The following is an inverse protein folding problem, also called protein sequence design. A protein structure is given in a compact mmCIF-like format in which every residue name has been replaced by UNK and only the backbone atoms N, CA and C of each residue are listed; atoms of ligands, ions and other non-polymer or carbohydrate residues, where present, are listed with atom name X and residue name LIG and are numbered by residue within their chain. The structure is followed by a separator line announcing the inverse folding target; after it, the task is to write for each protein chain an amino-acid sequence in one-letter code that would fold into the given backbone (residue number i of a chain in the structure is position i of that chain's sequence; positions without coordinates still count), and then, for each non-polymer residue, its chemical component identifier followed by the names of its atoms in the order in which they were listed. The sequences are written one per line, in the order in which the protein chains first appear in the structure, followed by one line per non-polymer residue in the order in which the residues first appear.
data_IF_801099616152
#
_entry.id   IF_801099616152
#
_cell.length_a   1.000
_cell.length_b   1.000
_cell.length_c   1.000
_cell.angle_alpha   90.00
_cell.angle_beta   90.00
_cell.angle_gamma   90.00
#
_symmetry.space_group_name_H-M   'P 1'
#
loop_
_entity.id
_entity.type
_entity.pdbx_description
1 polymer ?
#
# COMPACT_ATOMS: atom_id res chain seq x y z
N UNK A 1 -13.58 24.16 17.32
CA UNK A 1 -12.50 24.34 16.31
C UNK A 1 -10.77 24.16 16.50
N UNK A 2 -10.49 23.16 16.59
CA UNK A 2 -8.78 22.57 17.26
C UNK A 2 -8.03 22.87 16.39
N UNK A 3 -7.47 23.73 15.96
CA UNK A 3 -6.31 23.73 14.34
C UNK A 3 -5.64 22.94 14.55
N UNK A 4 -5.34 22.43 13.34
CA UNK A 4 -4.28 21.11 13.32
C UNK A 4 -2.91 20.98 13.82
N UNK A 5 -2.58 22.64 14.17
CA UNK A 5 -1.21 22.78 14.97
C UNK A 5 -1.17 22.74 15.74
N UNK A 6 -2.59 22.84 16.82
CA UNK A 6 -2.98 22.44 18.08
C UNK A 6 -3.48 20.99 18.31
N UNK A 7 -3.76 19.87 17.79
CA UNK A 7 -3.42 18.59 17.73
C UNK A 7 -2.80 18.38 19.31
N UNK A 8 -3.41 18.10 20.09
CA UNK A 8 -2.75 17.50 21.46
C UNK A 8 -1.30 17.19 21.32
N UNK A 9 -0.41 17.18 22.16
CA UNK A 9 0.61 16.42 22.34
C UNK A 9 -0.07 14.93 22.35
N UNK A 10 -1.03 14.36 22.03
CA UNK A 10 -1.45 13.21 22.42
C UNK A 10 -0.08 11.69 22.16
N UNK A 11 -0.10 11.15 23.43
CA UNK A 11 1.22 10.47 23.45
C UNK A 11 1.03 9.14 22.81
N UNK A 12 -0.22 8.97 22.21
CA UNK A 12 -0.28 7.88 20.97
C UNK A 12 -0.20 8.27 19.56
N UNK A 13 0.01 9.43 19.32
CA UNK A 13 0.07 9.70 17.92
C UNK A 13 1.22 9.70 17.21
N UNK A 14 1.18 8.96 16.59
CA UNK A 14 2.92 8.71 15.74
C UNK A 14 2.90 10.12 15.17
N UNK A 15 4.24 10.02 14.64
CA UNK A 15 5.40 10.76 14.02
C UNK A 15 4.86 10.47 12.24
N UNK A 16 3.61 11.73 12.22
CA UNK A 16 3.55 12.03 10.42
C UNK A 16 4.62 13.42 9.64
N UNK A 17 4.38 12.51 8.51
CA UNK A 17 5.38 13.16 7.22
C UNK A 17 4.41 14.67 6.66
N UNK A 18 4.61 14.75 5.92
CA UNK A 18 4.32 16.46 5.38
C UNK A 18 2.86 16.04 4.71
N UNK A 19 2.94 14.76 3.72
CA UNK A 19 2.38 14.70 2.92
C UNK A 19 0.61 13.90 3.81
N UNK A 20 1.01 13.08 4.91
CA UNK A 20 -0.18 12.79 5.93
C UNK A 20 -0.43 13.57 6.72
N UNK A 21 0.53 14.79 6.99
CA UNK A 21 -0.42 16.22 7.95
C UNK A 21 -1.20 17.12 6.87
N UNK A 22 -0.89 17.45 5.25
CA UNK A 22 -1.58 17.67 4.70
C UNK A 22 -2.52 17.17 4.26
N UNK A 23 -3.29 15.91 4.43
CA UNK A 23 -4.22 15.20 3.66
C UNK A 23 -4.95 15.24 5.03
N UNK A 24 -4.38 14.93 6.29
CA UNK A 24 -4.89 14.98 7.34
C UNK A 24 -5.95 16.99 8.00
N UNK A 25 -5.23 17.80 8.11
CA UNK A 25 -5.66 18.68 7.35
C UNK A 25 -6.99 18.91 6.48
N UNK A 26 -6.53 18.72 5.13
CA UNK A 26 -7.66 18.61 4.28
C UNK A 26 -9.18 17.80 4.56
N UNK A 27 -8.63 16.94 5.42
CA UNK A 27 -9.89 16.21 5.96
C UNK A 27 -10.69 16.72 6.88
N UNK A 28 -10.08 17.30 8.17
CA UNK A 28 -10.34 17.99 9.01
C UNK A 28 -11.26 19.18 8.71
N UNK A 29 -10.92 19.83 7.70
CA UNK A 29 -10.89 20.81 7.25
C UNK A 29 -12.30 20.52 6.85
N UNK A 30 -12.73 19.37 5.89
CA UNK A 30 -14.54 18.59 5.17
C UNK A 30 -14.88 18.23 6.42
N UNK A 31 -14.62 18.05 7.51
CA UNK A 31 -15.60 17.52 8.57
C UNK A 31 -16.46 18.60 9.51
N UNK A 32 -17.35 18.13 10.45
CA UNK A 32 -18.12 19.56 11.21
C UNK A 32 -17.05 19.08 12.41
N UNK A 33 -16.34 18.42 12.89
CA UNK A 33 -15.59 18.80 14.29
C UNK A 33 -14.61 16.90 13.85
N UNK A 34 -13.79 17.11 14.85
CA UNK A 34 -12.36 15.92 14.58
C UNK A 34 -12.34 15.40 16.07
N UNK A 35 -12.81 14.05 16.47
CA UNK A 35 -12.25 13.04 17.50
C UNK A 35 -11.55 12.17 17.94
N UNK A 36 -10.35 12.35 18.50
CA UNK A 36 -9.74 11.12 18.95
C UNK A 36 -10.47 9.82 19.31
N UNK A 37 -10.30 9.32 18.18
CA UNK A 37 -11.69 7.60 19.63
C UNK A 37 -10.55 6.99 20.52
N UNK A 38 -11.36 6.83 21.98
CA UNK A 38 -10.46 6.59 23.29
C UNK A 38 -11.24 5.61 23.82
N UNK A 39 -11.55 4.49 22.22
CA UNK A 39 -11.96 3.18 23.29
C UNK A 39 -13.73 3.30 23.76
N UNK A 40 -13.86 4.63 24.85
CA UNK A 40 -14.92 4.84 25.71
C UNK A 40 -15.93 5.44 24.89
N UNK A 41 -15.70 5.97 23.62
CA UNK A 41 -16.57 6.93 22.54
C UNK A 41 -17.51 6.04 22.26
N UNK A 42 -18.92 6.01 22.30
CA UNK A 42 -20.04 5.08 21.91
C UNK A 42 -20.83 5.59 21.26
N UNK A 43 -21.01 7.41 20.74
CA UNK A 43 -21.47 8.04 20.06
C UNK A 43 -20.46 9.20 19.21
N UNK A 44 -20.96 9.32 17.66
CA UNK A 44 -20.10 10.16 17.45
C UNK A 44 -21.11 10.98 16.49
N UNK A 45 -20.57 12.61 16.69
CA UNK A 45 -20.99 13.41 16.25
C UNK A 45 -21.75 12.93 14.17
N UNK A 46 -22.46 13.67 13.80
CA UNK A 46 -22.76 13.13 12.46
C UNK A 46 -21.36 14.57 11.46
N UNK A 47 -20.69 13.65 10.35
CA UNK A 47 -19.60 14.40 9.91
C UNK A 47 -18.68 14.68 10.52
N UNK A 48 -17.92 13.81 11.73
CA UNK A 48 -16.65 13.83 12.55
C UNK A 48 -15.88 13.20 11.53
N UNK A 49 -14.46 13.85 11.86
CA UNK A 49 -13.35 13.34 11.75
C UNK A 49 -12.90 12.89 12.95
N UNK A 50 -12.98 11.25 12.70
CA UNK A 50 -12.70 10.16 13.67
C UNK A 50 -11.31 9.65 13.86
N UNK A 51 -10.13 10.31 14.88
CA UNK A 51 -8.98 9.22 14.25
C UNK A 51 -8.46 8.11 15.53
N UNK A 52 -8.30 7.02 14.93
CA UNK A 52 -8.50 5.93 15.82
C UNK A 52 -6.68 5.54 15.81
N UNK A 53 -5.72 5.91 16.80
CA UNK A 53 -4.80 5.90 16.38
C UNK A 53 -3.80 4.34 17.41
N UNK A 54 -4.63 3.93 18.39
CA UNK A 54 -4.80 2.56 18.43
C UNK A 54 -5.31 1.48 18.12
N UNK A 55 -5.22 0.26 17.72
CA UNK A 55 -5.87 -0.82 17.28
C UNK A 55 -7.03 -1.72 17.89
N UNK A 56 -8.04 -1.61 17.24
CA UNK A 56 -9.23 -2.47 18.25
C UNK A 56 -9.54 -3.63 17.94
N UNK A 57 -9.97 -4.35 18.76
CA UNK A 57 -10.57 -5.73 18.33
C UNK A 57 -11.76 -5.76 17.44
N UNK A 58 -12.36 -6.88 16.70
CA UNK A 58 -13.73 -7.20 16.17
C UNK A 58 -14.93 -6.26 16.59
N UNK A 59 -15.24 -6.18 18.23
CA UNK A 59 -16.31 -6.12 18.77
C UNK A 59 -16.44 -4.59 19.01
N UNK A 60 -15.20 -3.99 19.12
CA UNK A 60 -15.15 -2.39 19.34
C UNK A 60 -15.08 -1.69 18.22
N UNK A 61 -14.55 -2.68 17.10
CA UNK A 61 -14.81 -1.91 16.16
C UNK A 61 -16.03 -2.17 15.24
N UNK A 62 -17.18 -2.46 15.48
CA UNK A 62 -18.51 -3.17 14.99
C UNK A 62 -18.84 -1.78 16.17
N UNK A 63 -19.04 -1.65 17.15
CA UNK A 63 -19.44 -0.63 18.32
C UNK A 63 -18.98 0.74 17.44
N UNK A 64 -18.21 1.01 17.29
CA UNK A 64 -17.46 2.31 16.27
C UNK A 64 -18.03 2.60 14.95
N UNK A 65 -18.23 1.09 14.36
CA UNK A 65 -18.86 1.64 13.06
C UNK A 65 -20.21 1.71 12.77
N UNK A 66 -20.92 0.98 13.88
CA UNK A 66 -22.26 1.74 13.96
C UNK A 66 -22.56 3.06 14.64
N UNK A 67 -21.97 3.37 15.18
CA UNK A 67 -22.03 5.06 15.86
C UNK A 67 -21.43 5.98 14.94
N UNK A 68 -20.76 5.74 13.69
CA UNK A 68 -20.70 6.46 12.82
C UNK A 68 -21.43 7.03 11.72
N UNK A 69 -21.98 7.86 11.08
CA UNK A 69 -22.77 8.20 10.31
C UNK A 69 -22.11 8.00 8.79
N UNK A 70 -23.08 8.25 7.81
CA UNK A 70 -22.67 8.22 6.33
C UNK A 70 -21.40 9.29 5.79
N UNK A 71 -21.22 10.58 6.49
CA UNK A 71 -20.71 11.71 6.51
C UNK A 71 -19.48 11.64 7.21
N UNK A 72 -19.29 10.58 8.04
CA UNK A 72 -18.46 10.58 9.52
C UNK A 72 -17.05 10.02 8.31
N UNK A 73 -15.88 10.35 8.67
CA UNK A 73 -14.13 9.92 7.76
C UNK A 73 -13.03 9.40 9.46
N UNK A 74 -12.86 8.09 9.11
CA UNK A 74 -11.89 7.45 9.85
C UNK A 74 -10.62 7.49 8.96
N UNK A 75 -9.82 8.10 10.16
CA UNK A 75 -8.56 8.31 9.72
C UNK A 75 -7.49 6.72 10.81
N UNK A 76 -6.71 6.29 10.25
CA UNK A 76 -5.72 5.12 10.59
C UNK A 76 -4.34 5.35 10.25
N UNK A 77 -3.76 6.56 11.36
CA UNK A 77 -2.11 7.19 11.30
C UNK A 77 -1.04 5.67 11.09
N UNK A 78 -1.29 4.80 11.24
CA UNK A 78 -0.56 3.34 11.36
C UNK A 78 -1.57 2.32 10.27
N UNK A 79 -2.05 2.26 9.18
CA UNK A 79 -3.06 1.97 8.77
C UNK A 79 -2.21 0.74 8.26
N UNK A 80 -0.72 0.90 8.08
CA UNK A 80 -0.07 -0.74 7.62
C UNK A 80 -0.23 -2.16 8.42
N UNK A 81 -0.73 -1.11 9.68
CA UNK A 81 -0.85 -2.48 11.01
C UNK A 81 -2.07 -3.68 10.38
N UNK A 82 -1.55 -5.05 10.44
CA UNK A 82 -2.78 -5.75 10.37
C UNK A 82 -3.81 -5.73 11.63
N UNK A 83 -3.46 -5.08 12.90
CA UNK A 83 -4.64 -5.39 13.71
C UNK A 83 -5.76 -4.22 13.62
N UNK A 84 -5.81 -3.73 12.91
CA UNK A 84 -6.71 -2.56 12.44
C UNK A 84 -7.67 -2.95 11.38
N UNK A 85 -7.48 -4.08 10.76
CA UNK A 85 -7.87 -4.65 9.72
C UNK A 85 -9.72 -5.31 9.99
N UNK A 86 -9.83 -5.82 11.27
CA UNK A 86 -11.09 -5.53 12.10
C UNK A 86 -12.05 -4.15 11.25
N UNK A 87 -11.53 -3.38 11.53
CA UNK A 87 -12.10 -1.96 11.15
C UNK A 87 -12.24 -1.32 9.88
N UNK A 88 -10.71 -1.49 9.15
CA UNK A 88 -10.92 -1.60 7.53
C UNK A 88 -11.57 -2.40 6.76
N UNK A 89 -11.89 -3.50 7.51
CA UNK A 89 -13.22 -4.58 6.56
C UNK A 89 -14.33 -4.32 6.58
N UNK A 90 -14.86 -3.29 7.95
CA UNK A 90 -16.44 -2.80 7.62
C UNK A 90 -16.36 -1.62 6.97
N UNK A 91 -15.14 -1.15 6.96
CA UNK A 91 -15.31 0.58 5.95
C UNK A 91 -15.14 0.46 4.65
N UNK A 92 -15.50 1.38 3.83
CA UNK A 92 -15.12 1.55 2.45
C UNK A 92 -13.33 1.82 2.63
N UNK A 93 -12.23 1.88 1.75
CA UNK A 93 -11.13 2.62 2.01
C UNK A 93 -11.39 3.85 1.20
N UNK A 94 -11.28 5.04 1.24
CA UNK A 94 -10.99 6.11 0.38
C UNK A 94 -9.40 6.16 0.25
N UNK A 95 -8.15 6.41 0.45
CA UNK A 95 -7.41 6.31 0.47
C UNK A 95 -6.23 5.35 1.42
N UNK A 96 -4.68 5.97 0.50
CA UNK A 96 -3.57 5.40 1.73
C UNK A 96 -2.49 6.24 1.39
N UNK A 97 -2.04 6.74 2.02
CA UNK A 97 -0.30 7.61 1.94
C UNK A 97 0.82 6.53 2.42
N UNK A 98 1.62 6.31 1.46
CA UNK A 98 2.92 5.53 1.84
C UNK A 98 3.76 6.15 2.80
N UNK A 99 4.67 5.43 3.23
CA UNK A 99 5.71 6.04 4.24
C UNK A 99 6.97 7.11 3.72
N UNK A 100 7.38 7.55 4.67
CA UNK A 100 8.21 8.45 4.09
C UNK A 100 9.68 8.50 5.35
N UNK A 101 10.38 7.40 4.95
CA UNK A 101 11.59 7.06 5.61
C UNK A 101 11.45 7.08 7.22
N UNK A 102 12.10 7.39 7.69
CA UNK A 102 12.34 8.02 9.66
C UNK A 102 11.62 8.99 9.47
N UNK A 103 11.43 10.02 8.73
CA UNK A 103 10.62 11.01 9.09
C UNK A 103 8.84 10.48 9.62
N UNK A 104 8.47 9.77 8.40
CA UNK A 104 6.89 8.94 8.61
C UNK A 104 7.30 7.61 8.04
N UNK A 105 7.81 6.72 9.64
CA UNK A 105 8.16 5.26 8.87
C UNK A 105 6.30 4.97 8.66
N UNK A 106 5.58 5.13 9.08
CA UNK A 106 4.17 4.95 9.12
C UNK A 106 3.25 5.01 7.30
N UNK A 107 2.27 4.03 7.49
CA UNK A 107 1.54 3.93 6.46
C UNK A 107 0.33 4.63 7.04
N UNK A 108 -0.45 6.11 6.29
CA UNK A 108 -1.60 6.41 6.72
C UNK A 108 -2.47 6.10 6.02
N UNK A 109 -3.88 5.77 6.66
CA UNK A 109 -5.24 5.40 6.04
C UNK A 109 -6.45 5.99 6.00
N UNK A 110 -7.12 6.33 5.32
CA UNK A 110 -8.52 7.03 5.91
C UNK A 110 -9.92 6.03 4.97
N UNK A 111 -10.68 6.07 5.20
CA UNK A 111 -12.04 5.56 4.95
C UNK A 111 -13.30 6.05 5.76
N UNK A 112 -14.61 5.72 5.07
CA UNK A 112 -15.98 5.88 5.91
C UNK A 112 -16.95 4.65 5.56
N UNK A 113 -17.82 4.79 6.12
CA UNK A 113 -19.36 4.25 5.55
C UNK A 113 -19.58 4.43 4.38
N UNK A 114 -19.26 5.47 3.93
CA UNK A 114 -19.80 6.15 2.33
C UNK A 114 -18.60 6.13 1.45
N UNK A 115 -18.81 5.01 0.10
CA UNK A 115 -17.80 5.35 -0.96
C UNK A 115 -17.34 6.59 -1.10
N UNK A 116 -15.79 6.89 -1.51
CA UNK A 116 -15.81 8.30 -1.91
C UNK A 116 -16.60 8.29 -3.42
N UNK A 117 -16.90 9.72 -3.44
CA UNK A 117 -17.69 10.88 -4.18
C UNK A 117 -17.15 11.85 -4.54
N UNK A 118 -17.42 12.37 -5.85
CA UNK A 118 -16.62 13.86 -6.36
C UNK A 118 -17.68 14.87 -5.19
N UNK A 119 -16.39 15.55 -5.16
CA UNK A 119 -16.96 17.00 -3.95
C UNK A 119 -18.18 17.86 -5.41
N UNK A 120 -17.81 18.05 -6.76
CA UNK A 120 -18.57 18.89 -7.17
C UNK A 120 -19.07 17.58 -8.25
N UNK A 121 -20.32 17.90 -8.92
CA UNK A 121 -20.57 17.52 -9.97
C UNK A 121 -20.21 18.44 -11.85
N UNK A 122 -19.22 19.13 -11.66
CA UNK A 122 -18.82 19.48 -12.31
C UNK A 122 -17.55 18.87 -13.17
N UNK A 123 -17.64 18.59 -14.13
CA UNK A 123 -16.61 18.19 -15.13
C UNK A 123 -15.92 19.36 -15.92
N UNK A 124 -14.44 19.63 -16.10
CA UNK A 124 -13.81 20.58 -16.74
C UNK A 124 -13.08 20.10 -17.79
N UNK A 125 -13.25 19.56 -19.31
CA UNK A 125 -12.32 18.62 -19.89
C UNK A 125 -11.05 19.49 -20.20
N UNK A 126 -10.60 20.25 -19.29
CA UNK A 126 -9.14 20.85 -19.43
C UNK A 126 -8.74 20.22 -17.83
N UNK A 127 -9.27 19.53 -16.88
CA UNK A 127 -8.55 19.12 -15.87
C UNK A 127 -8.33 17.39 -15.78
N UNK A 128 -8.67 16.69 -16.75
CA UNK A 128 -8.22 15.23 -17.02
C UNK A 128 -7.93 14.94 -18.62
N UNK A 129 -7.22 13.86 -18.93
CA UNK A 129 -6.72 13.61 -19.76
C UNK A 129 -6.86 11.81 -20.22
N UNK A 130 -7.74 11.51 -20.95
CA UNK A 130 -8.43 10.19 -20.94
C UNK A 130 -6.90 9.80 -21.92
N UNK A 131 -6.56 8.60 -21.83
CA UNK A 131 -5.50 7.66 -22.27
C UNK A 131 -6.12 6.09 -22.53
N UNK A 132 -6.01 6.11 -23.49
CA UNK A 132 -5.99 4.01 -23.86
C UNK A 132 -5.19 3.73 -25.04
N UNK A 133 -4.88 2.87 -25.03
CA UNK A 133 -3.42 2.39 -26.12
C UNK A 133 -4.04 0.44 -26.23
N UNK A 134 -3.60 0.55 -27.38
CA UNK A 134 -3.14 -1.12 -27.34
C UNK A 134 -2.24 -1.40 -28.34
N UNK A 135 -1.63 -2.98 -28.74
CA UNK A 135 -0.66 -3.18 -30.13
C UNK A 135 -1.55 -3.61 -31.03
N UNK A 136 -0.68 -3.18 -31.88
CA UNK A 136 -1.57 -3.24 -33.46
C UNK A 136 -2.31 -4.65 -33.65
N UNK A 137 -3.40 -4.67 -33.90
CA UNK A 137 -3.75 -6.24 -34.46
C UNK A 137 -4.43 -7.41 -33.06
N UNK A 138 -4.46 -6.59 -32.03
CA UNK A 138 -4.43 -7.31 -30.80
C UNK A 138 -6.03 -7.31 -29.98
N UNK A 139 -6.86 -6.27 -30.36
CA UNK A 139 -8.32 -5.70 -29.70
C UNK A 139 -8.68 -5.69 -31.64
N UNK A 140 -9.97 -5.76 -31.73
CA UNK A 140 -10.99 -5.84 -32.64
C UNK A 140 -11.50 -4.54 -33.23
N UNK A 141 -11.41 -3.80 -34.41
CA UNK A 141 -11.19 -2.27 -34.47
C UNK A 141 -12.28 -1.81 -33.83
N UNK A 142 -13.51 -2.71 -33.61
CA UNK A 142 -14.94 -1.30 -33.04
C UNK A 142 -14.84 -1.33 -31.86
N UNK A 143 -13.56 -1.88 -30.89
CA UNK A 143 -13.38 -1.74 -29.54
C UNK A 143 -12.94 -0.52 -29.39
N UNK A 144 -11.54 -0.07 -30.09
CA UNK A 144 -10.80 1.12 -29.99
C UNK A 144 -12.22 2.67 -30.70
N UNK A 145 -13.15 2.03 -32.26
CA UNK A 145 -13.34 3.26 -32.62
C UNK A 145 -15.22 3.31 -31.85
N UNK A 146 -15.32 2.39 -30.76
CA UNK A 146 -16.39 2.62 -29.50
C UNK A 146 -16.03 3.77 -28.55
N UNK A 147 -14.47 3.50 -27.91
CA UNK A 147 -14.04 3.59 -27.19
C UNK A 147 -13.99 5.58 -27.53
N UNK A 148 -13.35 5.42 -28.59
CA UNK A 148 -13.25 6.99 -29.95
C UNK A 148 -14.34 7.77 -29.50
N UNK A 149 -15.24 7.28 -30.12
CA UNK A 149 -16.97 7.61 -30.56
C UNK A 149 -17.55 8.14 -28.91
N UNK A 150 -16.94 7.18 -27.52
CA UNK A 150 -17.48 7.89 -26.85
C UNK A 150 -16.91 8.85 -26.30
N UNK A 151 -15.74 9.22 -26.09
CA UNK A 151 -14.83 10.41 -26.08
C UNK A 151 -15.37 11.10 -26.65
N UNK A 152 -15.83 11.10 -27.65
CA UNK A 152 -16.38 12.74 -28.65
C UNK A 152 -17.81 12.78 -28.62
N UNK A 153 -18.51 11.63 -27.87
CA UNK A 153 -19.84 11.91 -27.59
C UNK A 153 -19.62 12.90 -26.28
N UNK A 154 -18.99 12.59 -25.15
CA UNK A 154 -18.76 12.97 -23.76
C UNK A 154 -17.84 14.08 -24.12
N UNK A 155 -17.39 15.02 -25.35
CA UNK A 155 -16.38 15.80 -25.30
C UNK A 155 -15.43 15.67 -24.41
N UNK A 156 -14.36 14.63 -24.42
CA UNK A 156 -13.90 14.36 -23.37
C UNK A 156 -12.28 14.59 -24.50
N UNK A 157 -11.37 15.57 -23.35
CA UNK A 157 -9.74 15.25 -24.12
C UNK A 157 -9.55 13.78 -23.81
N UNK A 158 -9.22 13.13 -24.81
CA UNK A 158 -8.59 12.03 -25.08
C UNK A 158 -8.00 11.43 -26.33
N UNK A 159 -6.71 10.13 -25.60
CA UNK A 159 -6.23 9.38 -26.93
C UNK A 159 -6.33 8.25 -26.87
N UNK A 160 -6.71 8.03 -28.03
CA UNK A 160 -6.64 6.13 -28.19
C UNK A 160 -5.86 5.90 -29.19
N UNK A 161 -4.58 5.39 -28.90
CA UNK A 161 -3.13 4.70 -29.46
C UNK A 161 -3.32 3.28 -30.43
N UNK A 162 -3.00 2.95 -31.44
CA UNK A 162 -2.74 1.92 -31.94
C UNK A 162 -1.23 1.68 -31.91
N UNK A 163 -0.18 1.22 -30.67
CA UNK A 163 1.07 1.09 -31.03
C UNK A 163 1.50 -0.18 -31.72
N UNK A 164 2.56 0.18 -32.66
CA UNK A 164 3.20 -0.84 -33.63
C UNK A 164 3.67 -1.90 -32.25
N UNK A 165 3.42 -3.08 -33.51
CA UNK A 165 4.10 -4.57 -32.46
C UNK A 165 5.40 -4.46 -32.64
N UNK A 166 5.84 -4.90 -31.18
CA UNK A 166 7.47 -4.79 -30.66
C UNK A 166 7.62 -6.18 -30.94
N UNK A 167 8.82 -6.63 -31.63
CA UNK A 167 9.51 -8.27 -32.20
C UNK A 167 9.85 -8.18 -30.89
N UNK A 168 10.12 -7.46 -29.86
CA UNK A 168 10.98 -7.85 -28.30
C UNK A 168 10.35 -7.11 -27.41
N UNK A 169 9.62 -7.62 -26.58
CA UNK A 169 9.43 -7.13 -25.30
C UNK A 169 7.22 -7.31 -24.97
N UNK A 170 6.87 -8.54 -23.95
CA UNK A 170 5.56 -8.33 -23.82
C UNK A 170 5.78 -7.71 -22.46
N UNK A 171 5.02 -6.71 -22.58
CA UNK A 171 4.66 -6.44 -20.65
C UNK A 171 4.63 -4.88 -20.30
N UNK A 172 5.16 -4.16 -20.97
CA UNK A 172 5.27 -3.22 -20.43
C UNK A 172 4.69 -1.86 -21.41
N UNK A 173 4.15 -2.11 -22.77
CA UNK A 173 4.31 -0.96 -23.51
C UNK A 173 3.15 -0.03 -23.45
N UNK A 174 1.86 -0.61 -22.30
CA UNK A 174 1.00 0.67 -21.76
C UNK A 174 2.13 1.41 -20.28
N UNK A 175 2.43 0.55 -19.85
CA UNK A 175 3.30 2.07 -18.87
C UNK A 175 4.42 2.67 -19.67
N UNK A 176 4.66 1.95 -20.74
CA UNK A 176 5.96 3.33 -21.25
C UNK A 176 5.06 4.23 -21.63
N UNK A 177 3.38 3.78 -22.16
CA UNK A 177 2.85 4.73 -23.07
C UNK A 177 2.06 6.00 -21.80
N UNK A 178 1.90 5.61 -20.43
CA UNK A 178 0.89 6.59 -19.62
C UNK A 178 2.25 7.59 -18.90
N UNK A 179 3.92 6.84 -18.96
CA UNK A 179 5.02 7.30 -18.67
C UNK A 179 4.83 8.74 -20.11
N UNK A 180 5.14 8.58 -20.82
CA UNK A 180 5.26 9.71 -22.24
C UNK A 180 4.02 10.53 -21.95
N UNK A 181 2.62 9.82 -21.62
CA UNK A 181 1.58 10.57 -21.80
C UNK A 181 1.78 11.84 -20.19
N UNK A 182 2.31 11.32 -19.34
CA UNK A 182 2.09 12.24 -18.28
C UNK A 182 3.31 12.93 -18.48
N UNK A 183 4.79 12.90 -19.08
CA UNK A 183 5.51 13.46 -19.72
C UNK A 183 5.32 14.82 -20.73
N UNK A 184 4.12 14.73 -21.30
CA UNK A 184 4.34 15.56 -22.63
C UNK A 184 3.02 16.27 -22.22
N UNK A 185 2.51 16.50 -20.78
CA UNK A 185 1.11 17.45 -20.80
C UNK A 185 0.62 17.56 -19.36
N UNK A 186 1.81 17.50 -18.77
CA UNK A 186 1.67 18.00 -17.23
C UNK A 186 0.38 18.28 -16.35
N UNK A 187 -0.45 17.08 -16.98
CA UNK A 187 -2.03 16.84 -17.05
C UNK A 187 -2.57 15.75 -15.79
N UNK A 188 -3.28 15.57 -15.43
CA UNK A 188 -3.96 13.91 -14.84
C UNK A 188 -4.18 13.14 -15.80
N UNK A 189 -4.07 11.61 -15.95
CA UNK A 189 -4.22 11.23 -17.02
C UNK A 189 -5.47 10.13 -16.19
N UNK A 190 -6.91 9.75 -16.83
CA UNK A 190 -7.28 9.04 -17.04
C UNK A 190 -7.08 7.37 -17.68
N UNK A 191 -6.36 6.17 -17.59
CA UNK A 191 -5.99 5.38 -18.21
C UNK A 191 -7.40 4.54 -18.28
N UNK A 192 -7.65 4.08 -19.30
CA UNK A 192 -8.76 3.22 -19.60
C UNK A 192 -8.10 2.54 -20.52
N UNK A 193 -8.43 0.76 -19.99
CA UNK A 193 -7.93 0.13 -21.14
C UNK A 193 -9.29 -0.06 -22.14
N UNK A 194 -8.77 -0.43 -23.75
CA UNK A 194 -9.58 -0.47 -24.60
C UNK A 194 -11.16 -0.94 -24.84
N UNK A 195 -11.38 -1.81 -23.95
CA UNK A 195 -12.39 -3.12 -23.96
C UNK A 195 -13.84 -2.01 -22.57
N UNK A 196 -13.05 -0.77 -21.97
CA UNK A 196 -13.60 -0.39 -20.81
C UNK A 196 -14.31 0.26 -21.80
N UNK A 197 -15.75 0.74 -21.47
CA UNK A 197 -16.35 1.84 -21.40
C UNK A 197 -17.38 3.10 -20.96
N UNK A 198 -16.63 4.48 -21.39
CA UNK A 198 -17.31 5.56 -21.06
C UNK A 198 -18.63 5.73 -20.88
N UNK A 199 -19.57 5.80 -19.76
CA UNK A 199 -21.06 5.90 -19.65
C UNK A 199 -21.67 7.10 -19.31
N UNK A 200 -20.62 8.19 -18.23
CA UNK A 200 -20.44 9.31 -17.65
C UNK A 200 -19.80 10.02 -17.61
N UNK A 201 -19.53 11.42 -18.07
CA UNK A 201 -18.72 12.43 -17.29
C UNK A 201 -17.77 11.63 -16.05
N UNK A 202 -16.38 11.72 -16.32
CA UNK A 202 -15.60 10.71 -15.16
C UNK A 202 -14.89 12.21 -13.81
N UNK A 203 -16.36 12.67 -13.36
CA UNK A 203 -16.05 13.69 -12.74
C UNK A 203 -15.33 13.58 -11.18
N UNK A 204 -15.30 12.68 -10.94
CA UNK A 204 -14.63 11.57 -9.81
C UNK A 204 -12.78 11.46 -10.18
N UNK A 205 -12.69 10.97 -11.08
CA UNK A 205 -11.26 11.42 -11.61
C UNK A 205 -10.70 12.41 -11.63
N UNK A 206 -11.33 13.42 -11.81
CA UNK A 206 -10.96 15.06 -12.15
C UNK A 206 -10.99 15.30 -10.73
N UNK A 207 -11.85 15.12 -9.66
CA UNK A 207 -11.92 15.74 -8.47
C UNK A 207 -11.11 15.17 -7.47
N UNK A 208 -10.16 13.90 -7.45
CA UNK A 208 -9.12 13.36 -7.02
C UNK A 208 -7.84 13.91 -6.99
N UNK A 209 -7.51 14.24 -6.08
CA UNK A 209 -6.40 15.36 -5.38
C UNK A 209 -5.19 14.14 -4.53
N UNK A 210 -4.49 12.86 -5.23
CA UNK A 210 -4.03 12.16 -5.08
C UNK A 210 -2.82 11.45 -6.47
N UNK A 211 -1.89 11.22 -5.86
CA UNK A 211 -1.04 10.72 -7.15
C UNK A 211 -1.29 9.31 -8.01
N UNK A 212 -2.47 8.28 -7.48
CA UNK A 212 -2.38 7.47 -8.22
C UNK A 212 -4.02 7.22 -7.55
N UNK A 213 -5.40 7.25 -8.35
CA UNK A 213 -6.47 5.87 -7.97
C UNK A 213 -6.70 5.01 -9.01
N UNK A 214 -7.38 3.96 -8.19
CA UNK A 214 -7.44 2.60 -9.06
C UNK A 214 -8.42 1.69 -8.31
N UNK A 215 -9.34 1.02 -9.41
CA UNK A 215 -10.28 0.39 -8.88
C UNK A 215 -9.92 -1.22 -8.42
N UNK A 216 -10.59 -1.44 -6.78
CA UNK A 216 -10.78 -2.56 -6.32
C UNK A 216 -11.68 -3.77 -6.80
N UNK A 217 -11.87 -4.82 -7.01
CA UNK A 217 -12.59 -5.58 -7.63
C UNK A 217 -13.03 -6.30 -5.91
N UNK A 218 -14.65 -6.84 -6.29
CA UNK A 218 -15.24 -7.48 -4.96
C UNK A 218 -14.62 -8.51 -4.49
N UNK A 219 -13.51 -8.58 -4.97
CA UNK A 219 -12.28 -10.05 -4.39
C UNK A 219 -10.95 -8.97 -3.27
N UNK A 220 -11.28 -8.08 -3.78
CA UNK A 220 -9.89 -6.66 -3.49
C UNK A 220 -8.84 -6.91 -4.18
N UNK A 221 -8.51 -7.76 -5.14
CA UNK A 221 -7.75 -7.63 -6.63
C UNK A 221 -7.64 -6.51 -7.39
N UNK A 222 -6.61 -5.38 -7.25
CA UNK A 222 -6.85 -4.69 -8.16
C UNK A 222 -6.92 -4.35 -9.76
N UNK A 223 -8.42 -4.09 -10.39
CA UNK A 223 -7.93 -4.27 -11.65
C UNK A 223 -7.10 -2.98 -12.31
N UNK A 224 -6.33 -3.12 -13.40
CA UNK A 224 -5.39 -1.77 -14.03
C UNK A 224 -6.23 -1.83 -14.72
N UNK A 225 -7.31 -1.99 -15.36
CA UNK A 225 -7.80 -1.25 -16.64
C UNK A 225 -8.42 -0.20 -16.41
N UNK A 226 -8.46 0.63 -14.90
CA UNK A 226 -9.29 2.11 -14.96
C UNK A 226 -8.38 2.63 -13.90
N UNK A 227 -7.98 3.61 -13.58
CA UNK A 227 -6.04 4.15 -12.99
C UNK A 227 -6.35 5.92 -13.20
N UNK A 228 -6.09 6.27 -12.40
CA UNK A 228 -5.77 7.70 -12.88
C UNK A 228 -4.48 7.82 -12.31
N UNK A 229 -3.91 8.65 -13.14
CA UNK A 229 -2.27 9.25 -12.64
C UNK A 229 -2.23 10.65 -12.81
N UNK A 230 -1.71 11.56 -11.63
CA UNK A 230 -0.82 12.24 -11.79
C UNK A 230 0.38 12.54 -11.77
N UNK A 231 1.18 13.88 -12.72
CA UNK A 231 2.48 13.90 -13.04
C UNK A 231 3.26 14.46 -11.64
N UNK A 232 3.38 13.42 -10.80
CA UNK A 232 4.05 13.75 -9.51
C UNK A 232 5.56 12.63 -9.23
N UNK A 233 6.32 12.79 -8.71
CA UNK A 233 7.15 12.22 -8.48
C UNK A 233 7.37 10.84 -8.01
N UNK A 234 6.14 10.88 -6.99
CA UNK A 234 5.59 9.44 -6.49
C UNK A 234 5.19 8.71 -7.46
N UNK A 235 4.65 9.09 -8.19
CA UNK A 235 3.41 8.34 -9.53
C UNK A 235 4.86 7.84 -10.61
N UNK A 236 5.50 8.55 -10.84
CA UNK A 236 6.94 8.22 -11.91
C UNK A 236 7.75 7.23 -11.06
N UNK A 237 7.81 6.94 -9.79
CA UNK A 237 8.65 5.91 -9.05
C UNK A 237 7.92 5.08 -9.04
N UNK A 238 6.37 4.90 -8.62
CA UNK A 238 5.70 3.59 -9.05
C UNK A 238 5.37 3.04 -10.39
N UNK A 239 5.25 3.95 -11.61
CA UNK A 239 5.34 3.40 -13.07
C UNK A 239 7.11 2.46 -12.94
N UNK A 240 8.06 3.08 -12.62
CA UNK A 240 9.58 2.93 -12.89
C UNK A 240 9.19 1.31 -12.14
N UNK A 241 8.56 0.94 -10.89
CA UNK A 241 8.75 0.15 -10.31
C UNK A 241 7.92 -0.90 -10.62
N UNK A 242 6.57 -0.66 -11.39
CA UNK A 242 6.13 -1.42 -12.15
C UNK A 242 6.41 -1.98 -13.25
N UNK A 243 7.08 -1.24 -14.14
CA UNK A 243 7.81 -1.09 -15.23
C UNK A 243 9.00 -2.47 -15.22
N UNK A 244 9.67 -2.32 -14.18
CA UNK A 244 10.73 -3.19 -13.45
C UNK A 244 10.19 -4.58 -13.09
N UNK A 245 9.19 -4.70 -12.45
CA UNK A 245 8.72 -5.91 -12.08
C UNK A 245 7.82 -6.70 -13.72
N UNK A 246 7.34 -6.22 -14.32
CA UNK A 246 6.45 -6.39 -15.22
C UNK A 246 8.03 -7.08 -16.14
N UNK A 247 8.99 -5.94 -16.75
CA UNK A 247 10.02 -7.05 -17.06
C UNK A 247 10.32 -7.99 -16.41
N UNK A 248 11.20 -8.15 -15.18
CA UNK A 248 11.27 -9.16 -14.51
C UNK A 248 10.51 -10.55 -14.25
N UNK A 249 9.10 -10.47 -14.38
CA UNK A 249 8.23 -11.71 -14.16
C UNK A 249 6.99 -11.30 -15.21
N UNK A 250 7.19 -11.78 -16.40
CA UNK A 250 6.49 -11.58 -17.63
C UNK A 250 5.60 -12.28 -17.59
N UNK A 251 5.15 -13.72 -17.17
CA UNK A 251 3.96 -14.50 -16.95
C UNK A 251 3.37 -14.46 -16.09
N UNK A 252 3.44 -13.38 -15.09
CA UNK A 252 2.54 -13.01 -14.19
C UNK A 252 1.50 -12.39 -14.52
N UNK A 253 -0.17 -12.02 -13.62
CA UNK A 253 -0.99 -11.24 -14.24
C UNK A 253 -0.51 -9.89 -13.90
N UNK A 254 -1.18 -8.83 -14.46
CA UNK A 254 -0.65 -7.59 -14.76
C UNK A 254 -1.01 -7.05 -13.36
N UNK A 255 -2.06 -7.72 -12.89
CA UNK A 255 -3.10 -6.93 -11.90
C UNK A 255 -2.01 -7.15 -10.58
N UNK A 256 -1.34 -8.63 -10.32
CA UNK A 256 -0.86 -8.87 -9.33
C UNK A 256 0.98 -8.09 -9.19
N UNK A 257 1.53 -8.25 -10.39
CA UNK A 257 2.49 -6.80 -10.53
C UNK A 257 2.49 -6.03 -10.42
N UNK A 258 1.12 -5.13 -10.94
CA UNK A 258 1.08 -3.90 -9.95
C UNK A 258 0.36 -3.69 -8.98
N UNK A 259 0.20 -4.78 -7.91
CA UNK A 259 -0.65 -4.58 -6.74
C UNK A 259 0.99 -4.90 -6.03
N UNK A 260 1.90 -5.89 -6.50
CA UNK A 260 3.40 -5.47 -5.33
C UNK A 260 4.17 -4.32 -5.84
N UNK A 261 3.80 -3.92 -7.00
CA UNK A 261 4.91 -2.37 -7.53
C UNK A 261 4.16 -1.32 -6.32
N UNK A 262 2.86 -1.36 -6.07
CA UNK A 262 2.04 -0.33 -4.95
C UNK A 262 2.62 -0.44 -4.01
N UNK A 263 2.45 -1.99 -3.54
CA UNK A 263 3.41 -1.85 -2.09
C UNK A 263 4.52 -1.57 -1.79
N UNK A 264 5.70 -2.39 -2.71
CA UNK A 264 7.15 -1.70 -2.66
C UNK A 264 7.34 -0.21 -2.95
N UNK A 265 6.43 0.44 -3.53
CA UNK A 265 6.79 2.08 -3.55
C UNK A 265 5.87 2.33 -2.33
N UNK A 266 4.67 2.17 -1.67
CA UNK A 266 4.15 2.85 -0.64
C UNK A 266 4.90 2.89 0.61
N UNK A 267 5.47 1.64 0.94
CA UNK A 267 6.66 1.33 1.57
C UNK A 267 8.00 1.87 1.43
N UNK A 268 8.35 2.86 0.43
CA UNK A 268 9.59 3.72 0.33
C UNK A 268 9.26 5.33 0.32
N UNK A 269 7.94 5.52 -0.15
CA UNK A 269 7.55 6.90 -0.58
C UNK A 269 6.44 6.93 -0.21
N UNK A 270 5.80 8.19 0.46
CA UNK A 270 5.31 9.33 0.69
C UNK A 270 3.90 9.47 -0.69
N UNK A 271 3.95 7.80 -1.40
CA UNK A 271 2.49 7.78 -2.58
C UNK A 271 1.47 7.92 -1.98
N UNK A 272 0.72 8.99 -2.58
CA UNK A 272 -1.01 9.01 -2.25
C UNK A 272 -1.68 8.39 -2.90
N UNK A 273 -2.69 7.78 -2.63
CA UNK A 273 -3.33 6.94 -3.69
C UNK A 273 -4.85 6.45 -3.24
N UNK A 274 -6.01 6.84 -3.74
CA UNK A 274 -7.59 6.40 -3.67
C UNK A 274 -8.43 5.69 -4.16
N UNK A 275 -8.60 4.72 -3.57
CA UNK A 275 -9.73 3.72 -3.53
C UNK A 275 -10.84 4.08 -5.16
N UNK A 276 -11.12 3.58 -6.20
CA UNK A 276 -12.35 4.23 -7.17
C UNK A 276 -13.37 3.24 -6.39
N UNK A 277 -14.20 3.88 -6.11
CA UNK A 277 -15.96 2.96 -5.71
C UNK A 277 -16.27 1.81 -6.90
N UNK A 278 -16.73 0.38 -5.99
CA UNK A 278 -17.30 -0.54 -6.98
C UNK A 278 -18.54 0.59 -8.29
N UNK A 279 -19.28 0.92 -7.11
CA UNK A 279 -20.18 2.27 -8.18
C UNK A 279 -19.77 3.12 -9.16
N UNK A 280 -18.64 3.73 -9.21
CA UNK A 280 -17.99 4.13 -10.17
C UNK A 280 -17.20 3.17 -11.28
N UNK A 281 -17.13 2.18 -11.14
CA UNK A 281 -16.44 0.82 -12.40
C UNK A 281 -17.85 -0.52 -12.05
N UNK A 282 -18.39 -0.33 -12.94
CA UNK A 282 -19.58 -1.18 -12.49
C UNK A 282 -19.36 -2.49 -13.98
N UNK A 283 -19.46 -3.91 -13.37
CA UNK A 283 -19.24 -5.25 -14.94
C UNK A 283 -20.89 -4.90 -15.26
N UNK A 284 -22.19 -5.25 -14.27
CA UNK A 284 -23.29 -5.47 -14.90
C UNK A 284 -23.61 -4.44 -15.37
N UNK A 285 -24.37 -4.86 -17.07
CA UNK A 285 -24.40 -3.91 -18.18
C UNK A 285 -26.23 -3.60 -17.38
N UNK A 286 -26.62 -4.19 -16.69
CA UNK A 286 -28.13 -3.23 -16.33
C UNK A 286 -27.91 -2.02 -15.25
N UNK A 287 -26.78 -2.32 -14.58
CA UNK A 287 -26.59 -0.83 -13.41
C UNK A 287 -25.79 0.28 -14.30
N UNK A 288 -27.27 1.24 -14.74
CA UNK A 288 -26.65 2.30 -15.27
C UNK A 288 -26.19 3.70 -14.58
N UNK A 289 -26.15 3.54 -13.37
CA UNK A 289 -26.00 5.03 -12.14
C UNK A 289 -23.80 4.87 -12.79
N UNK A 290 -23.51 3.95 -12.97
CA UNK A 290 -21.93 3.83 -13.33
C UNK A 290 -21.52 4.97 -13.98
N UNK A 291 -20.21 4.96 -13.72
CA UNK A 291 -19.33 6.37 -14.92
C UNK A 291 -18.87 5.20 -15.85
N UNK A 292 -17.97 4.78 -15.40
CA UNK A 292 -16.75 3.46 -16.23
C UNK A 292 -17.94 2.24 -16.33
N UNK A 293 -18.00 1.66 -17.63
CA UNK A 293 -18.59 -0.16 -17.63
C UNK A 293 -16.93 -0.81 -17.86
N UNK A 294 -16.87 -1.81 -16.94
CA UNK A 294 -15.63 -2.56 -17.25
C UNK A 294 -16.40 -3.75 -17.02
N UNK A 295 -15.92 -4.40 -18.51
CA UNK A 295 -15.94 -6.23 -18.46
C UNK A 295 -15.99 -6.67 -17.75
N UNK A 296 -16.50 -8.03 -17.42
CA UNK A 296 -16.53 -9.04 -16.57
C UNK A 296 -15.05 -9.49 -16.72
N UNK A 297 -14.19 -9.59 -15.62
CA UNK A 297 -13.00 -10.40 -16.20
C UNK A 297 -12.89 -11.85 -16.10
N UNK A 298 -12.74 -12.91 -17.19
CA UNK A 298 -12.46 -14.26 -16.67
C UNK A 298 -11.26 -14.37 -16.05
N UNK A 299 -11.64 -15.12 -14.79
CA UNK A 299 -10.59 -15.10 -13.54
C UNK A 299 -9.34 -15.61 -14.11
N UNK A 300 -8.31 -14.99 -14.16
CA UNK A 300 -6.55 -15.28 -14.35
C UNK A 300 -6.32 -16.52 -13.12
N UNK A 301 -6.81 -16.60 -12.03
CA UNK A 301 -6.76 -17.51 -10.94
C UNK A 301 -6.29 -18.89 -11.06
N UNK A 302 -7.03 -19.72 -12.38
CA UNK A 302 -6.78 -20.96 -12.70
C UNK A 302 -4.71 -20.76 -13.05
N UNK A 303 -4.66 -19.89 -13.56
CA UNK A 303 -2.77 -19.81 -13.86
C UNK A 303 -1.84 -20.16 -12.60
N UNK A 304 -2.47 -19.32 -11.47
CA UNK A 304 -1.60 -19.41 -10.37
C UNK A 304 -2.17 -20.81 -9.40
N UNK A 305 -2.94 -21.18 -9.26
CA UNK A 305 -3.07 -22.48 -8.73
C UNK A 305 -2.49 -23.87 -8.97
N UNK A 306 -1.33 -23.69 -9.65
CA UNK A 306 -0.19 -24.72 -9.26
C UNK A 306 1.12 -24.75 -8.33
N UNK A 307 1.34 -23.40 -8.11
CA UNK A 307 2.69 -22.89 -7.81
C UNK A 307 2.87 -21.57 -6.94
N UNK A 308 1.41 -20.70 -7.21
CA UNK A 308 1.29 -19.41 -6.18
C UNK A 308 0.06 -19.28 -5.84
N UNK A 309 0.06 -19.68 -4.74
CA UNK A 309 -1.37 -19.89 -4.29
C UNK A 309 -1.88 -18.19 -4.06
N UNK A 310 -3.40 -18.46 -4.89
CA UNK A 310 -3.96 -17.15 -4.69
C UNK A 310 -3.76 -15.87 -4.19
N UNK A 311 -3.17 -15.13 -5.22
CA UNK A 311 -2.88 -13.24 -4.77
C UNK A 311 -3.62 -12.54 -5.53
N UNK A 312 -4.18 -11.68 -4.43
CA UNK A 312 -4.28 -9.89 -4.39
C UNK A 312 -4.22 -9.79 -3.06
N UNK A 313 -3.81 -8.63 -2.45
CA UNK A 313 -3.40 -8.46 -1.16
C UNK A 313 -3.68 -6.74 -1.08
N UNK A 314 -4.53 -5.62 -0.84
CA UNK A 314 -4.84 -5.65 0.79
C UNK A 314 -6.43 -5.07 0.67
N UNK A 315 -7.35 -5.84 0.77
CA UNK A 315 -7.60 -5.43 2.15
C UNK A 315 -8.02 -7.07 3.03
N UNK A 316 -7.80 -7.47 4.04
CA UNK A 316 -8.30 -8.72 4.48
C UNK A 316 -7.83 -10.10 4.19
N UNK A 317 -6.22 -10.23 4.00
CA UNK A 317 -6.21 -11.53 4.25
C UNK A 317 -4.87 -12.20 4.98
N UNK A 318 -4.98 -13.25 5.48
CA UNK A 318 -3.76 -13.78 6.18
C UNK A 318 -2.55 -14.75 5.76
N UNK A 319 -1.54 -14.62 5.47
CA UNK A 319 -0.28 -15.68 5.54
C UNK A 319 1.01 -15.02 4.79
N UNK A 320 0.91 -13.87 3.81
CA UNK A 320 2.38 -13.24 3.47
C UNK A 320 2.38 -11.89 4.04
N UNK A 321 3.38 -11.70 5.07
CA UNK A 321 3.87 -10.42 5.77
C UNK A 321 4.56 -9.46 4.61
N UNK A 322 4.29 -8.51 4.26
CA UNK A 322 4.50 -7.16 3.13
C UNK A 322 5.47 -6.53 4.05
N UNK A 323 6.56 -5.50 3.28
CA UNK A 323 6.62 -4.65 4.01
C UNK A 323 6.40 -3.60 4.54
N UNK A 324 6.28 -2.90 5.73
CA UNK A 324 5.74 -2.05 6.71
C UNK A 324 6.38 -0.21 5.99
N UNK A 325 8.47 -0.70 5.90
CA UNK A 325 8.70 0.40 5.43
C UNK A 325 10.05 -0.28 5.20
N UNK A 326 10.81 0.55 3.95
CA UNK A 326 11.98 0.61 2.93
C UNK A 326 12.44 1.34 3.23
N UNK A 327 13.69 1.27 3.56
CA UNK A 327 14.90 2.76 3.78
C UNK A 327 16.12 2.19 2.57
N UNK A 328 16.53 2.75 2.38
CA UNK A 328 18.07 2.81 1.45
C UNK A 328 18.91 3.71 2.36
N UNK A 329 19.84 2.93 2.25
CA UNK A 329 21.55 3.54 3.19
C UNK A 329 22.37 4.22 1.86
N UNK A 330 22.69 5.68 2.36
CA UNK A 330 23.38 6.59 1.41
C UNK A 330 24.90 5.62 1.20
N UNK A 331 25.48 4.73 1.57
CA UNK A 331 26.61 4.37 1.84
C UNK A 331 26.25 2.90 2.20
N UNK A 332 26.09 2.10 0.94
CA UNK A 332 26.34 0.42 1.10
C UNK A 332 27.16 0.07 0.92
N UNK A 333 27.66 -0.71 1.99
CA UNK A 333 28.92 -1.89 2.33
C UNK A 333 28.80 -3.14 2.71
N UNK A 334 27.23 -3.50 3.13
CA UNK A 334 26.69 -4.69 3.43
C UNK A 334 25.37 -4.93 2.76
N UNK A 335 24.86 -6.49 2.88
CA UNK A 335 23.87 -6.75 2.64
C UNK A 335 22.81 -6.03 2.59
N UNK A 336 21.37 -6.20 2.11
CA UNK A 336 20.17 -6.02 2.81
C UNK A 336 20.04 -6.11 4.46
N UNK A 337 19.08 -5.50 5.67
CA UNK A 337 18.64 -5.89 6.99
C UNK A 337 17.19 -6.49 6.79
N UNK A 338 16.24 -7.32 7.59
CA UNK A 338 14.52 -6.88 7.35
C UNK A 338 15.13 -7.57 8.78
N UNK A 339 13.97 -6.60 9.64
CA UNK A 339 13.81 -6.75 10.80
C UNK A 339 12.24 -7.05 10.53
N UNK A 340 11.83 -8.21 11.53
CA UNK A 340 10.56 -8.74 11.79
C UNK A 340 10.19 -8.09 13.14
N UNK A 341 9.46 -7.36 12.98
CA UNK A 341 8.54 -6.81 14.21
C UNK A 341 7.33 -7.62 15.04
N UNK A 342 7.86 -8.35 15.59
CA UNK A 342 6.07 -9.36 16.15
C UNK A 342 5.34 -8.87 17.08
N UNK A 343 4.29 -8.09 16.15
CA UNK A 343 3.38 -7.85 16.80
C UNK A 343 2.08 -8.23 17.15
N UNK A 344 2.43 -9.32 18.26
CA UNK A 344 1.38 -10.28 19.05
C UNK A 344 0.19 -9.54 19.26
N UNK A 345 -0.80 -10.00 19.44
CA UNK A 345 -2.11 -9.71 19.74
C UNK A 345 -2.31 -8.89 21.21
N UNK A 346 -1.32 -9.55 22.02
CA UNK A 346 -1.06 -9.55 23.38
C UNK A 346 -0.32 -8.04 23.72
N UNK A 347 0.46 -7.44 22.16
CA UNK A 347 1.65 -7.06 22.95
C UNK A 347 0.86 -5.39 23.46
N UNK A 348 1.87 -4.68 24.14
CA UNK A 348 0.85 -3.30 24.89
C UNK A 348 0.70 -2.61 23.22
N UNK A 349 -0.56 -1.79 23.82
CA UNK A 349 -1.01 -0.78 22.67
C UNK A 349 -0.01 0.32 22.26
N UNK A 350 0.20 0.18 20.76
CA UNK A 350 1.11 1.60 19.88
C UNK A 350 2.63 0.80 20.48
N UNK A 351 3.05 -0.19 20.92
CA UNK A 351 4.43 -0.86 21.48
C UNK A 351 4.83 -1.23 19.83
N UNK A 352 4.66 -1.38 18.92
CA UNK A 352 4.99 -2.06 17.09
C UNK A 352 4.82 -0.42 16.48
N UNK A 353 4.35 0.53 16.83
CA UNK A 353 4.59 1.55 16.42
C UNK A 353 6.08 2.59 17.10
N UNK A 354 5.88 2.07 17.77
CA UNK A 354 6.89 3.12 18.87
C UNK A 354 8.30 2.29 17.96
N UNK A 355 8.39 0.45 18.16
CA UNK A 355 9.59 -0.13 17.93
C UNK A 355 9.70 0.23 16.07
N UNK A 356 8.78 0.34 15.01
CA UNK A 356 9.13 0.79 14.07
C UNK A 356 9.66 2.05 13.76
N UNK A 357 9.55 3.49 15.10
CA UNK A 357 9.61 4.47 14.49
C UNK A 357 11.11 4.40 15.55
N UNK A 358 11.43 4.05 16.31
CA UNK A 358 12.94 3.76 16.75
C UNK A 358 14.13 3.34 16.12
N UNK A 359 13.39 2.08 15.11
CA UNK A 359 14.35 1.46 14.48
C UNK A 359 14.51 2.06 12.82
N UNK A 360 13.59 2.96 12.41
CA UNK A 360 13.32 3.60 11.51
C UNK A 360 14.70 4.62 11.88
N UNK A 361 14.49 5.47 12.88
CA UNK A 361 15.55 6.45 13.48
C UNK A 361 16.82 5.68 13.44
N UNK A 362 17.12 4.89 14.25
CA UNK A 362 18.25 3.97 14.57
C UNK A 362 18.88 4.09 12.95
N UNK A 363 17.98 3.55 11.97
CA UNK A 363 18.91 3.41 10.70
C UNK A 363 19.53 4.49 9.95
N UNK A 364 18.23 5.37 10.08
CA UNK A 364 18.88 7.36 9.32
C UNK A 364 19.86 7.57 10.02
N UNK A 365 20.13 7.50 11.72
CA UNK A 365 21.59 7.75 11.85
C UNK A 365 22.43 7.37 11.88
N UNK A 366 22.61 6.32 12.05
CA UNK A 366 23.93 4.95 11.13
C UNK A 366 23.03 3.86 10.93
N UNK A 367 23.22 3.50 9.45
CA UNK A 367 22.85 1.88 8.92
C UNK A 367 23.91 1.24 9.29
N UNK A 368 24.64 1.41 10.11
CA UNK A 368 26.16 0.51 10.14
C UNK A 368 26.54 -0.24 9.19
N UNK A 369 26.31 0.31 8.01
CA UNK A 369 26.63 -0.14 6.12
C UNK A 369 25.87 -0.42 5.62
N UNK A 370 24.94 -1.25 6.14
CA UNK A 370 23.68 -1.76 5.24
C UNK A 370 23.27 -1.24 4.24
N UNK A 371 22.63 -1.92 2.89
CA UNK A 371 22.58 -1.61 1.98
C UNK A 371 21.22 -0.84 2.03
N UNK A 372 19.99 -1.54 2.72
CA UNK A 372 18.62 -1.32 2.98
C UNK A 372 18.07 -1.92 4.25
N UNK A 373 17.46 -1.23 5.24
CA UNK A 373 16.42 -2.02 6.29
C UNK A 373 14.83 -2.25 5.28
N UNK A 374 14.75 -3.20 5.96
CA UNK A 374 12.91 -3.83 5.60
C UNK A 374 12.66 -3.76 6.60
N UNK A 375 11.47 -3.16 7.36
CA UNK A 375 11.07 -3.63 8.27
C UNK A 375 9.25 -4.22 7.86
N UNK A 376 9.26 -5.45 8.63
CA UNK A 376 8.00 -6.32 8.47
C UNK A 376 7.30 -6.32 9.82
N UNK A 377 6.20 -6.44 9.98
CA UNK A 377 5.14 -6.26 10.88
C UNK A 377 4.24 -7.84 10.50
N UNK A 378 4.45 -8.77 11.57
CA UNK A 378 3.74 -10.30 11.44
C UNK A 378 3.42 -10.33 13.00
N UNK A 379 1.65 -10.58 12.94
CA UNK A 379 0.77 -11.08 14.02
C UNK A 379 1.26 -12.45 14.76
N UNK A 380 1.62 -13.19 13.25
CA UNK A 380 1.86 -14.95 14.42
C UNK A 380 2.95 -15.05 13.42
N UNK A 381 3.70 -15.99 14.44
CA UNK A 381 4.84 -17.03 14.40
C UNK A 381 4.99 -17.98 12.84
N UNK A 382 3.59 -17.98 12.37
CA UNK A 382 3.79 -19.21 11.43
C UNK A 382 3.82 -17.74 9.97
N UNK A 383 3.46 -16.64 9.95
CA UNK A 383 4.02 -15.63 9.04
C UNK A 383 5.34 -15.27 9.21
N UNK A 384 6.05 -15.03 10.20
CA UNK A 384 7.10 -14.83 10.17
C UNK A 384 7.96 -16.06 9.60
N UNK A 385 7.75 -17.26 10.22
CA UNK A 385 8.39 -18.87 9.40
C UNK A 385 7.95 -19.07 7.97
N UNK A 386 7.20 -18.31 7.42
CA UNK A 386 6.38 -18.39 5.88
C UNK A 386 7.66 -17.10 5.06
N UNK A 387 8.09 -15.52 5.61
CA UNK A 387 9.15 -15.19 5.19
C UNK A 387 10.53 -16.09 5.04
N UNK A 388 11.13 -16.51 6.39
CA UNK A 388 12.06 -16.93 6.60
C UNK A 388 12.41 -18.03 5.58
N UNK A 389 11.01 -18.80 5.25
CA UNK A 389 11.64 -19.80 3.91
C UNK A 389 11.36 -19.12 2.89
N UNK A 390 10.90 -17.93 2.54
CA UNK A 390 11.15 -17.56 1.04
C UNK A 390 12.04 -16.51 0.78
N UNK A 391 12.89 -16.32 1.82
CA UNK A 391 14.10 -15.36 1.35
C UNK A 391 15.13 -15.98 1.68
N UNK A 392 16.14 -15.64 0.51
CA UNK A 392 16.89 -16.65 0.26
C UNK A 392 18.46 -15.62 0.48
N UNK A 393 18.52 -14.67 0.46
CA UNK A 393 19.73 -12.81 0.58
C UNK A 393 19.34 -12.23 1.39
N UNK A 394 20.28 -12.05 2.36
CA UNK A 394 20.17 -10.88 3.59
C UNK A 394 20.05 -11.26 4.81
N UNK A 395 20.12 -10.35 5.85
CA UNK A 395 20.14 -10.71 7.40
C UNK A 395 18.37 -10.55 7.69
N UNK A 396 17.99 -11.59 8.70
CA UNK A 396 16.88 -11.73 9.06
C UNK A 396 17.13 -11.36 10.58
N UNK A 397 16.28 -10.69 10.94
CA UNK A 397 16.57 -10.37 12.81
C UNK A 397 15.12 -9.74 12.94
N UNK A 398 14.98 -10.82 13.72
CA UNK A 398 13.84 -11.08 14.89
C UNK A 398 13.32 -9.56 15.71
N UNK A 399 12.69 -8.35 16.13
CA UNK A 399 12.68 -7.27 17.14
C UNK A 399 11.45 -7.42 17.86
N UNK A 400 11.59 -6.92 19.18
CA UNK A 400 10.55 -7.13 20.40
C UNK A 400 10.04 -5.75 19.59
N UNK A 401 8.45 -5.44 20.36
CA UNK A 401 7.74 -4.62 19.99
C UNK A 401 7.81 -3.30 21.08
N UNK A 402 8.47 -4.20 22.46
CA UNK A 402 8.66 -3.05 23.50
C UNK A 402 10.43 -3.18 23.95
N UNK A 403 10.98 -3.60 22.29
CA UNK A 403 12.56 -3.00 22.31
C UNK A 403 13.00 -1.64 22.60
N UNK A 404 14.07 -1.36 23.34
CA UNK A 404 14.91 -0.49 22.93
C UNK A 404 15.41 -0.19 22.31
N UNK A 405 15.91 0.59 21.01
CA UNK A 405 16.69 0.36 20.10
C UNK A 405 17.47 1.72 20.04
N UNK A 406 18.43 2.14 20.38
CA UNK A 406 18.98 3.17 20.65
C UNK A 406 19.61 3.43 19.13
N UNK A 407 20.45 4.79 18.99
CA UNK A 407 20.77 5.23 17.27
C UNK A 407 21.71 4.51 17.12
N UNK A 408 22.73 4.07 17.43
CA UNK A 408 23.81 2.69 17.38
C UNK A 408 23.12 1.40 16.94
N UNK A 409 22.16 1.07 17.32
CA UNK A 409 21.33 -0.41 17.18
C UNK A 409 22.33 -1.06 15.74
N UNK A 410 21.99 -0.37 14.37
CA UNK A 410 22.76 -0.73 13.41
C UNK A 410 23.76 -1.26 13.37
N UNK A 411 24.90 -0.27 13.88
CA UNK A 411 26.37 -0.41 14.13
C UNK A 411 26.74 -1.43 14.92
N UNK A 412 25.95 -1.54 15.94
CA UNK A 412 26.42 -2.37 17.08
C UNK A 412 25.89 -4.06 16.07
N UNK A 413 24.66 -3.96 15.37
CA UNK A 413 24.06 -5.08 14.80
C UNK A 413 25.17 -5.48 13.65
N UNK A 414 26.38 -4.30 13.10
CA UNK A 414 27.05 -4.50 11.68
C UNK A 414 28.53 -5.07 12.65
N UNK A 415 28.19 -4.79 13.99
CA UNK A 415 30.01 -5.39 14.82
C UNK A 415 29.18 -7.14 15.34
N UNK A 416 28.13 -7.31 15.34
CA UNK A 416 27.60 -8.49 15.99
C UNK A 416 27.80 -9.83 14.60
N UNK A 417 27.80 -8.71 13.08
CA UNK A 417 27.84 -9.83 11.90
C UNK A 417 29.10 -10.26 11.71
N UNK A 418 30.07 -9.40 12.45
CA UNK A 418 31.53 -9.49 12.38
C UNK A 418 32.06 -10.57 13.15
N UNK A 419 31.41 -10.25 14.30
CA UNK A 419 32.05 -11.27 15.07
C UNK A 419 31.06 -13.03 15.58
N UNK A 420 29.80 -12.99 15.11
CA UNK A 420 29.28 -14.30 15.38
C UNK A 420 29.31 -15.34 14.04
N UNK A 421 29.95 -16.40 15.02
CA UNK A 421 30.03 -17.67 13.99
C UNK A 421 28.01 -17.96 13.72
N UNK A 422 27.75 -17.90 12.74
CA UNK A 422 26.26 -17.23 12.19
C UNK A 422 25.87 -19.03 12.71
N UNK A 423 24.38 -19.00 13.06
CA UNK A 423 23.61 -19.76 13.28
C UNK A 423 23.23 -20.22 11.80
N UNK A 424 24.54 -21.30 11.22
CA UNK A 424 24.31 -22.02 10.11
C UNK A 424 22.76 -22.64 10.15
N UNK A 425 21.87 -22.10 9.32
CA UNK A 425 20.68 -22.87 9.43
C UNK A 425 21.21 -24.42 8.08
N UNK A 426 21.35 -25.31 8.73
CA UNK A 426 21.72 -26.63 7.98
C UNK A 426 20.50 -27.04 7.70
N UNK A 427 20.27 -27.72 6.85
CA UNK A 427 19.35 -27.97 5.94
C UNK A 427 18.14 -28.69 6.73
N UNK A 428 18.29 -29.36 8.09
CA UNK A 428 17.87 -30.91 8.43
C UNK A 428 17.02 -30.27 10.38
N UNK A 429 17.19 -29.16 10.50
CA UNK A 429 16.52 -28.09 11.41
C UNK A 429 14.88 -27.75 10.93
N UNK A 430 13.85 -28.26 11.42
CA UNK A 430 12.50 -27.31 11.17
C UNK A 430 12.71 -25.53 11.41
N UNK A 431 12.62 -25.02 10.93
CA UNK A 431 13.06 -23.46 10.73
C UNK A 431 11.66 -23.04 11.97
N UNK A 432 10.82 -23.72 12.20
CA UNK A 432 9.74 -23.67 13.30
C UNK A 432 10.37 -23.61 14.76
N UNK A 433 11.30 -25.01 14.65
CA UNK A 433 12.21 -25.31 15.96
C UNK A 433 12.74 -23.80 16.82
N UNK A 434 13.93 -23.73 15.51
CA UNK A 434 15.02 -22.76 15.97
C UNK A 434 14.38 -21.62 16.58
N UNK A 435 13.14 -21.21 15.64
CA UNK A 435 12.59 -20.07 16.01
C UNK A 435 11.30 -20.44 17.40
N UNK A 436 10.97 -20.92 17.31
CA UNK A 436 10.04 -21.41 18.73
C UNK A 436 11.29 -21.24 19.85
N UNK A 437 12.56 -21.69 19.68
CA UNK A 437 14.07 -21.32 20.34
C UNK A 437 14.18 -19.68 20.21
N UNK A 438 14.10 -19.29 19.59
CA UNK A 438 14.79 -17.69 19.39
C UNK A 438 13.50 -17.27 19.96
N UNK A 439 12.26 -17.89 20.05
CA UNK A 439 10.90 -16.84 20.80
C UNK A 439 11.36 -17.18 21.95
N UNK A 440 11.34 -18.48 22.28
CA UNK A 440 11.38 -18.73 23.51
C UNK A 440 12.74 -18.28 24.79
N UNK A 441 13.54 -18.11 23.80
CA UNK A 441 15.12 -17.02 24.45
C UNK A 441 14.42 -15.33 23.73
N UNK A 442 13.12 -15.58 23.37
CA UNK A 442 12.71 -13.70 23.94
C UNK A 442 12.93 -13.46 25.03
N UNK A 443 12.53 -13.58 26.38
CA UNK A 443 12.79 -13.56 27.52
C UNK A 443 14.72 -13.64 27.89
N UNK A 444 15.12 -13.55 26.89
CA UNK A 444 16.45 -13.92 27.34
C UNK A 444 16.90 -12.80 26.23
N UNK A 445 17.04 -12.28 25.35
CA UNK A 445 17.10 -11.06 24.50
C UNK A 445 17.60 -9.98 24.63
N UNK A 446 19.04 -9.93 24.48
CA UNK A 446 20.22 -8.80 24.91
C UNK A 446 19.37 -7.45 25.24
N UNK A 447 19.99 -6.64 26.54
CA UNK A 447 19.25 -5.50 26.71
C UNK A 447 18.67 -4.20 26.23
N UNK A 448 18.20 -4.62 24.35
CA UNK A 448 18.21 -3.98 22.69
C UNK A 448 16.89 -4.24 22.70
N UNK A 449 16.82 -5.47 22.75
CA UNK A 449 15.33 -6.15 22.31
C UNK A 449 15.49 -6.46 20.90
N UNK A 450 16.67 -6.51 20.09
CA UNK A 450 16.39 -7.60 18.94
C UNK A 450 17.25 -9.00 19.46
N UNK A 451 16.36 -9.98 18.73
CA UNK A 451 16.65 -11.37 18.54
C UNK A 451 18.14 -11.89 17.63
N UNK A 452 18.55 -12.99 17.78
CA UNK A 452 19.62 -13.45 16.94
C UNK A 452 19.91 -13.54 15.40
N UNK A 453 20.71 -13.52 15.04
CA UNK A 453 20.69 -13.41 13.37
C UNK A 453 20.51 -14.72 12.89
N UNK A 454 19.64 -14.34 11.77
CA UNK A 454 19.13 -15.85 10.88
C UNK A 454 19.47 -15.33 9.55
N UNK A 455 20.61 -16.37 8.98
CA UNK A 455 21.06 -16.50 8.12
C UNK A 455 20.71 -17.81 6.94
N UNK A 456 20.08 -17.30 6.16
CA UNK A 456 20.34 -19.42 5.38
C UNK A 456 21.37 -19.69 4.38
N UNK A 457 22.47 -20.54 4.40
CA UNK A 457 23.59 -20.40 3.63
C UNK A 457 22.86 -20.46 2.75
N UNK A 458 23.71 -19.86 1.57
CA UNK A 458 23.36 -19.82 0.10
C UNK A 458 23.46 -21.81 -0.54
N UNK A 459 22.58 -22.08 -1.22
CA UNK A 459 22.16 -23.28 -1.38
C UNK A 459 23.36 -22.80 -2.72
N UNK A 460 24.47 -23.32 -2.74
CA UNK A 460 25.36 -24.02 -3.99
C UNK A 460 25.05 -24.93 -4.83
#
# INVERSE_FOLDING_TARGET
MILVNELPSYSAMPRLGEAQRARLRQLAERCTGTVFWDKATTTVEPGTLVIVPEPIDALRAETLVDSLDETSVVVIPTGASPAFDPLKARLKAHGVIGTDGAASPHQFWWGGRRSLAPQTGIYRPDGIVLASCCLAGTQPDDTLARLRSEIDLFGLTGMVAELPRAEVGYGTWKIDFIIDQLDERDLPLLWLAPDVSVKRYPVLAQALDCDLAFHRRANGVVDPRVMVFRPTEATRALLQVWRKLSLACPDLPESFVFDQAWILTTAQTPLETASLPQSYCEADPTIRAATLRVPPFFDDTAICAGRYSRIGHRFGRPRAPEPALIMKSPEPRRQPVIVVISAHRDAPQGSACAALQSLASAFAADSGGFAQLELVLCEETAEMSQLMATYDEGWVVPAATDGYFPSDTFVRLAERTRAACSLDVSARGSVAGLFSAAISAQARWSQYGLGPFIRRPLQC
#
